data_IF_487597992561
#
_entry.id   IF_487597992561
#
_cell.length_a   1.000
_cell.length_b   1.000
_cell.length_c   1.000
_cell.angle_alpha   90.00
_cell.angle_beta   90.00
_cell.angle_gamma   90.00
#
_symmetry.space_group_name_H-M   'P 1'
#
loop_
_entity.id
_entity.type
_entity.pdbx_description
1 polymer ?
#
# COMPACT_ATOMS: atom_id res chain seq x y z
N UNK A 1 12.61 -13.36 -14.66
CA UNK A 1 11.45 -12.64 -13.55
C UNK A 1 10.70 -13.22 -13.89
N UNK A 2 9.45 -14.52 -13.38
CA UNK A 2 8.53 -14.75 -13.13
C UNK A 2 7.43 -13.82 -12.41
N UNK A 3 6.28 -13.54 -12.61
CA UNK A 3 4.82 -13.15 -11.88
C UNK A 3 4.22 -14.13 -11.86
N UNK A 4 4.07 -14.03 -10.25
CA UNK A 4 2.80 -15.22 -10.09
C UNK A 4 1.88 -14.39 -9.30
N UNK A 5 0.34 -14.49 -10.16
CA UNK A 5 -0.65 -13.82 -9.19
C UNK A 5 -1.18 -14.62 -8.37
N UNK A 6 -0.97 -14.71 -6.81
CA UNK A 6 -1.08 -14.99 -5.67
C UNK A 6 -2.52 -15.04 -5.15
N UNK A 7 -2.79 -13.46 -5.38
CA UNK A 7 -4.11 -12.78 -5.21
C UNK A 7 -4.61 -13.00 -3.53
N UNK A 8 -4.73 -13.73 -2.95
CA UNK A 8 -4.76 -14.05 -1.68
C UNK A 8 -3.95 -15.71 -1.83
N UNK A 9 -3.64 -15.77 -0.04
CA UNK A 9 -3.40 -17.44 0.24
C UNK A 9 -4.26 -17.61 1.15
N UNK A 10 -5.45 -16.90 1.42
CA UNK A 10 -6.56 -18.01 1.87
C UNK A 10 -7.95 -18.62 0.88
N UNK A 11 -7.53 -19.72 1.62
CA UNK A 11 -8.59 -20.44 0.49
C UNK A 11 -10.16 -20.04 0.41
N UNK A 12 -10.35 -19.45 1.79
CA UNK A 12 -11.90 -18.65 1.57
C UNK A 12 -11.95 -17.49 0.69
N UNK A 13 -11.19 -16.69 0.51
CA UNK A 13 -11.06 -15.45 -0.59
C UNK A 13 -10.93 -16.17 -2.23
N UNK A 14 -9.74 -17.59 -2.00
CA UNK A 14 -9.52 -17.38 -3.43
C UNK A 14 -10.87 -18.47 -4.22
N UNK A 15 -11.62 -19.10 -3.56
CA UNK A 15 -12.75 -19.67 -3.60
C UNK A 15 -13.47 -18.72 -3.99
N UNK A 16 -14.39 -17.67 -2.65
CA UNK A 16 -15.18 -16.70 -2.95
C UNK A 16 -15.29 -15.86 -4.43
N UNK A 17 -13.54 -15.90 -4.59
CA UNK A 17 -12.81 -15.23 -5.76
C UNK A 17 -13.05 -15.71 -7.27
N UNK A 18 -13.15 -16.89 -7.24
CA UNK A 18 -13.38 -18.21 -8.14
C UNK A 18 -12.06 -18.47 -8.71
N UNK A 19 -11.00 -18.11 -8.44
CA UNK A 19 -9.53 -18.41 -9.08
C UNK A 19 -9.04 -19.66 -9.48
N UNK A 20 -9.63 -20.69 -9.44
CA UNK A 20 -9.28 -21.97 -9.68
C UNK A 20 -8.32 -22.75 -8.75
N UNK A 21 -7.73 -22.15 -8.21
CA UNK A 21 -6.76 -23.18 -7.73
C UNK A 21 -6.62 -22.61 -5.89
N UNK A 22 -6.15 -22.99 -5.39
CA UNK A 22 -5.65 -23.17 -3.77
C UNK A 22 -4.30 -22.64 -3.39
N UNK A 23 -4.30 -22.09 -1.99
CA UNK A 23 -3.17 -21.52 -1.30
C UNK A 23 -1.89 -22.80 -1.72
N UNK A 24 -2.26 -23.83 -1.41
CA UNK A 24 -1.06 -24.64 -1.22
C UNK A 24 -0.51 -25.14 -2.76
N UNK A 25 -1.70 -25.09 -3.44
CA UNK A 25 -1.03 -24.90 -5.08
C UNK A 25 -0.06 -23.74 -5.32
N UNK A 26 -0.55 -22.66 -4.51
CA UNK A 26 0.44 -21.33 -5.13
C UNK A 26 1.67 -21.38 -4.38
N UNK A 27 1.08 -22.13 -2.85
CA UNK A 27 2.58 -21.98 -2.01
C UNK A 27 4.02 -22.92 -3.18
N UNK A 28 3.28 -23.90 -3.91
CA UNK A 28 4.09 -25.13 -4.34
C UNK A 28 4.77 -24.44 -5.34
N UNK A 29 3.88 -23.39 -6.59
CA UNK A 29 4.26 -23.16 -7.45
C UNK A 29 5.54 -21.68 -7.18
N UNK A 30 5.52 -20.96 -6.06
CA UNK A 30 6.43 -20.53 -5.52
C UNK A 30 7.90 -21.13 -4.97
N UNK A 31 7.65 -22.13 -5.07
CA UNK A 31 9.00 -23.54 -4.31
C UNK A 31 9.33 -23.76 -5.18
N UNK A 32 8.54 -24.13 -6.72
CA UNK A 32 9.23 -24.62 -7.70
C UNK A 32 10.06 -23.90 -8.66
N UNK A 33 9.56 -22.28 -8.34
CA UNK A 33 10.20 -21.12 -9.81
C UNK A 33 11.45 -20.82 -8.35
N UNK A 34 11.18 -20.76 -7.14
CA UNK A 34 12.13 -20.48 -6.34
C UNK A 34 13.59 -21.84 -6.59
N UNK A 35 13.59 -22.70 -6.56
CA UNK A 35 14.03 -24.11 -6.60
C UNK A 35 15.24 -23.83 -7.63
N UNK A 36 14.15 -23.32 -9.43
CA UNK A 36 14.94 -23.13 -10.48
C UNK A 36 15.71 -22.11 -10.59
N UNK A 37 15.96 -21.38 -9.22
CA UNK A 37 16.62 -19.89 -9.70
C UNK A 37 16.27 -18.90 -9.91
N UNK A 38 14.84 -18.74 -10.07
CA UNK A 38 13.99 -17.74 -10.92
C UNK A 38 13.86 -16.43 -9.51
N UNK A 39 14.05 -15.49 -10.07
CA UNK A 39 13.24 -14.21 -9.81
C UNK A 39 11.85 -13.99 -9.60
N UNK A 40 11.36 -14.01 -8.63
CA UNK A 40 9.68 -13.88 -8.10
C UNK A 40 8.86 -13.17 -8.16
N UNK A 41 8.12 -12.42 -8.62
CA UNK A 41 7.30 -11.78 -8.01
C UNK A 41 6.00 -11.66 -7.82
N UNK A 42 5.56 -11.74 -6.56
CA UNK A 42 3.99 -11.79 -5.95
C UNK A 42 3.25 -10.92 -5.82
N UNK A 43 2.01 -11.33 -6.66
CA UNK A 43 0.93 -10.29 -7.03
C UNK A 43 -0.07 -10.71 -5.86
N UNK A 44 -0.61 -9.74 -5.08
CA UNK A 44 -1.46 -9.92 -4.53
C UNK A 44 -2.39 -8.98 -4.43
N UNK A 45 -4.02 -9.05 -3.98
CA UNK A 45 -5.34 -8.15 -4.29
C UNK A 45 -5.68 -8.17 -2.46
N UNK A 46 -6.22 -6.82 -2.53
CA UNK A 46 -6.80 -6.03 -1.65
C UNK A 46 -8.35 -5.53 -1.64
N UNK A 47 -9.02 -6.48 -0.56
CA UNK A 47 -10.35 -5.83 -0.67
C UNK A 47 -11.02 -6.85 -1.70
N UNK A 48 -10.70 -8.18 -1.86
CA UNK A 48 -11.52 -9.26 -2.86
C UNK A 48 -12.41 -10.11 -1.90
N UNK A 49 -13.49 -10.26 -2.38
CA UNK A 49 -14.85 -11.32 -1.57
C UNK A 49 -14.33 -11.78 -0.32
N UNK A 50 -14.86 -11.74 0.83
CA UNK A 50 -14.29 -12.83 1.92
C UNK A 50 -13.16 -12.11 2.57
N UNK A 51 -12.20 -11.30 1.79
CA UNK A 51 -10.92 -10.84 1.99
C UNK A 51 -11.23 -9.73 3.73
N UNK A 52 -10.43 -10.15 4.66
CA UNK A 52 -10.35 -8.96 5.61
C UNK A 52 -8.84 -8.70 5.87
N UNK A 53 -8.71 -7.21 6.47
CA UNK A 53 -6.98 -6.72 6.25
C UNK A 53 -6.40 -7.75 7.09
N UNK A 54 -6.71 -8.34 8.27
CA UNK A 54 -5.50 -9.35 8.87
C UNK A 54 -5.34 -10.69 7.49
N UNK A 55 -6.34 -10.77 6.69
CA UNK A 55 -5.88 -12.19 5.62
C UNK A 55 -5.13 -11.68 5.09
N UNK A 56 -5.12 -10.42 4.12
CA UNK A 56 -4.35 -9.59 3.47
C UNK A 56 -3.01 -9.12 3.67
N UNK A 57 -2.68 -8.34 5.13
CA UNK A 57 -1.30 -9.11 6.33
C UNK A 57 -0.89 -10.52 6.28
N UNK A 58 -1.36 -11.57 6.33
CA UNK A 58 -1.07 -12.62 6.90
C UNK A 58 -0.55 -12.87 5.09
N UNK A 59 -1.57 -12.90 3.85
CA UNK A 59 -0.71 -13.52 2.99
C UNK A 59 0.34 -12.52 2.57
N UNK A 60 0.49 -11.24 2.86
CA UNK A 60 2.04 -10.54 2.59
C UNK A 60 2.98 -10.84 3.66
N UNK A 61 3.04 -10.99 4.41
CA UNK A 61 3.69 -12.19 5.43
C UNK A 61 4.30 -13.52 4.75
N UNK A 62 3.47 -14.31 4.03
CA UNK A 62 3.63 -15.15 3.48
C UNK A 62 4.16 -15.09 2.46
N UNK A 63 4.18 -13.98 1.99
CA UNK A 63 4.73 -13.65 0.46
C UNK A 63 6.15 -13.61 0.25
N UNK A 64 6.64 -12.85 1.84
CA UNK A 64 7.60 -12.90 2.19
C UNK A 64 8.63 -13.73 2.34
N UNK A 65 7.91 -14.84 3.76
CA UNK A 65 8.44 -16.19 3.81
C UNK A 65 8.41 -17.04 2.92
N UNK A 66 8.02 -16.98 1.38
CA UNK A 66 8.14 -17.61 0.17
C UNK A 66 9.28 -17.94 -0.63
N UNK A 67 9.96 -15.94 -0.04
CA UNK A 67 11.25 -15.82 -0.49
C UNK A 67 11.00 -14.91 -2.07
N UNK A 68 9.67 -14.42 -2.05
CA UNK A 68 9.80 -13.30 -3.51
C UNK A 68 10.71 -12.35 -3.58
N UNK A 69 11.34 -12.05 -4.45
CA UNK A 69 12.44 -11.10 -4.45
C UNK A 69 11.08 -9.65 -4.88
N UNK A 70 10.32 -9.54 -5.36
CA UNK A 70 9.53 -8.38 -5.33
C UNK A 70 7.93 -8.76 -5.11
N UNK A 71 6.91 -7.78 -5.05
CA UNK A 71 5.41 -7.86 -4.37
C UNK A 71 5.09 -6.50 -5.55
N UNK A 72 4.04 -6.85 -5.75
CA UNK A 72 2.86 -6.30 -6.65
C UNK A 72 1.01 -6.18 -5.76
N UNK A 73 1.01 -4.62 -5.29
CA UNK A 73 -0.19 -4.84 -4.66
C UNK A 73 -1.53 -4.10 -5.41
N UNK A 74 -2.13 -4.59 -5.69
CA UNK A 74 -3.92 -4.20 -6.76
C UNK A 74 -5.10 -3.97 -5.58
N UNK A 75 -5.38 -2.86 -5.44
CA UNK A 75 -6.72 -2.87 -5.16
C UNK A 75 -8.27 -3.41 -6.16
N UNK A 76 -9.36 -4.05 -5.24
CA UNK A 76 -10.06 -4.81 -6.36
C UNK A 76 -10.70 -3.61 -6.82
N UNK A 77 -11.28 -3.30 -8.12
CA UNK A 77 -11.96 -2.69 -8.81
C UNK A 77 -12.51 -3.49 -9.79
N UNK A 78 -14.17 -3.25 -9.27
CA UNK A 78 -15.44 -3.69 -9.79
C UNK A 78 -15.52 -3.50 -11.25
N UNK A 79 -15.24 -4.24 -12.57
CA UNK A 79 -15.68 -3.87 -14.10
C UNK A 79 -16.98 -4.39 -14.02
N UNK A 80 -17.45 -3.43 -14.89
CA UNK A 80 -18.83 -4.26 -15.43
C UNK A 80 -19.02 -5.11 -16.36
N UNK A 81 -20.29 -5.81 -16.23
CA UNK A 81 -20.44 -7.17 -16.86
C UNK A 81 -19.36 -8.10 -16.57
N UNK A 82 -18.87 -7.77 -15.28
CA UNK A 82 -18.46 -9.26 -14.63
C UNK A 82 -18.96 -9.91 -13.31
N UNK A 83 -18.80 -11.22 -13.00
CA UNK A 83 -19.17 -11.68 -11.69
C UNK A 83 -19.17 -10.88 -11.18
N UNK A 84 -18.06 -10.80 -10.64
CA UNK A 84 -18.28 -9.73 -9.37
C UNK A 84 -18.95 -8.29 -9.11
N UNK A 85 -19.23 -7.24 -10.46
CA UNK A 85 -19.91 -6.63 -10.49
C UNK A 85 -21.60 -7.35 -10.18
N UNK A 86 -22.24 -8.06 -10.88
CA UNK A 86 -23.12 -8.77 -10.36
C UNK A 86 -23.50 -9.45 -8.79
N UNK A 87 -21.72 -9.84 -8.02
CA UNK A 87 -22.04 -10.11 -6.85
C UNK A 87 -22.49 -8.65 -5.72
N UNK A 88 -22.08 -7.71 -6.22
CA UNK A 88 -22.22 -6.62 -6.06
C UNK A 88 -23.45 -6.10 -6.27
N UNK A 89 -24.31 -5.99 -7.54
CA UNK A 89 -25.67 -5.28 -7.42
C UNK A 89 -26.56 -6.32 -6.40
N UNK A 90 -26.20 -7.73 -6.36
CA UNK A 90 -26.87 -8.29 -5.67
C UNK A 90 -26.68 -8.68 -4.13
N UNK A 91 -25.82 -7.57 -3.66
CA UNK A 91 -26.01 -7.22 -2.31
C UNK A 91 -24.76 -8.54 -1.90
N UNK A 92 -24.65 -9.61 -2.26
CA UNK A 92 -22.74 -10.18 -2.01
C UNK A 92 -21.69 -10.21 -2.22
N UNK A 93 -21.20 -8.84 -2.21
CA UNK A 93 -19.93 -8.11 -2.40
C UNK A 93 -20.30 -7.23 -2.39
N UNK A 94 -19.90 -6.04 -1.10
CA UNK A 94 -19.56 -4.11 -1.21
C UNK A 94 -17.85 -4.35 -1.24
N UNK A 95 -17.54 -3.53 -2.56
CA UNK A 95 -16.22 -3.41 -2.56
C UNK A 95 -15.94 -2.31 -1.67
N UNK A 96 -14.67 -1.88 -1.37
CA UNK A 96 -13.73 -0.98 -0.36
C UNK A 96 -13.99 0.38 -0.79
N UNK A 97 -13.99 1.04 0.04
CA UNK A 97 -14.19 2.53 -0.33
C UNK A 97 -12.65 3.19 -0.47
N UNK A 98 -12.58 4.05 -1.50
CA UNK A 98 -10.90 4.50 -1.43
C UNK A 98 -10.02 4.33 0.08
N UNK A 99 -10.61 5.04 0.88
CA UNK A 99 -10.18 5.06 2.37
C UNK A 99 -9.64 4.38 2.90
N UNK A 100 -10.84 3.31 2.58
CA UNK A 100 -10.20 1.75 3.50
C UNK A 100 -9.13 0.68 2.41
N UNK A 101 -9.02 1.06 0.93
CA UNK A 101 -8.57 0.13 0.48
C UNK A 101 -6.84 1.16 0.60
N UNK A 102 -6.95 2.74 0.51
CA UNK A 102 -5.57 3.01 0.89
C UNK A 102 -4.85 2.56 2.34
N UNK A 103 -5.95 2.66 3.22
CA UNK A 103 -5.57 2.29 4.64
C UNK A 103 -4.92 0.65 4.81
N UNK A 104 -5.62 -0.27 4.04
CA UNK A 104 -5.18 -1.84 4.02
C UNK A 104 -4.00 -1.91 3.08
N UNK A 105 -4.02 -1.23 2.53
CA UNK A 105 -2.69 -1.77 0.89
C UNK A 105 -0.84 -1.05 1.64
N UNK A 106 -1.72 0.13 2.73
CA UNK A 106 -0.37 0.63 3.28
C UNK A 106 -0.31 0.10 4.41
N UNK A 107 -1.00 -0.95 5.41
CA UNK A 107 -0.87 -2.05 6.39
C UNK A 107 0.29 -3.21 5.48
N UNK A 108 -0.27 -3.64 4.67
CA UNK A 108 0.57 -4.44 3.66
C UNK A 108 1.99 -3.88 2.95
N UNK A 109 1.88 -2.56 2.36
CA UNK A 109 2.90 -2.20 2.23
C UNK A 109 4.13 -1.96 3.23
N UNK A 110 3.91 -1.64 4.61
CA UNK A 110 4.63 -1.59 5.87
C UNK A 110 5.14 -3.04 5.71
N UNK A 111 4.50 -4.13 5.34
CA UNK A 111 5.03 -5.62 5.88
C UNK A 111 6.57 -5.75 4.47
N UNK A 112 6.13 -5.65 3.30
CA UNK A 112 6.78 -5.67 2.16
C UNK A 112 8.06 -4.64 3.21
N UNK A 113 8.04 -3.53 3.32
CA UNK A 113 9.11 -2.41 3.69
C UNK A 113 9.73 -3.12 4.56
N UNK A 114 9.10 -3.68 5.90
CA UNK A 114 9.78 -4.12 6.82
C UNK A 114 10.90 -5.29 6.09
N UNK A 115 10.03 -6.31 5.66
CA UNK A 115 11.42 -6.88 5.31
C UNK A 115 12.44 -6.76 3.65
N UNK A 116 12.25 -5.55 3.40
CA UNK A 116 13.15 -4.85 2.51
C UNK A 116 12.84 -5.59 1.13
N UNK A 117 11.18 -6.13 1.04
CA UNK A 117 11.10 -6.69 -0.44
C UNK A 117 10.23 -5.62 -1.42
N UNK A 118 11.04 -5.18 -2.26
CA UNK A 118 10.49 -3.56 -3.07
C UNK A 118 8.60 -3.80 -3.97
N UNK A 119 8.01 -3.02 -3.49
CA UNK A 119 6.64 -3.11 -3.72
C UNK A 119 6.68 -2.46 -5.51
N UNK A 120 7.16 -3.37 -6.71
CA UNK A 120 7.40 -2.41 -7.69
C UNK A 120 6.03 -2.14 -8.44
N UNK A 121 4.63 -2.24 -8.12
CA UNK A 121 3.76 -1.64 -8.52
C UNK A 121 2.75 -1.70 -7.15
N UNK A 122 1.79 -0.32 -7.13
CA UNK A 122 0.65 -0.65 -6.52
C UNK A 122 -0.25 0.33 -7.15
N UNK A 123 -1.50 0.11 -7.40
CA UNK A 123 -2.87 0.01 -8.00
C UNK A 123 -2.85 0.04 -9.91
N UNK A 124 -3.65 -0.05 -10.13
CA UNK A 124 -3.66 -0.26 -11.61
C UNK A 124 -3.34 0.26 -12.62
N UNK A 125 -2.73 -0.17 -13.23
CA UNK A 125 -1.92 1.08 -14.39
C UNK A 125 -3.13 2.18 -14.98
N UNK A 126 -3.16 3.04 -15.24
CA UNK A 126 -3.77 3.86 -16.22
C UNK A 126 -3.91 3.55 -17.90
N UNK A 127 -4.72 2.87 -18.27
CA UNK A 127 -4.73 2.05 -19.24
C UNK A 127 -6.59 2.94 -20.04
N UNK A 128 -5.77 2.56 -21.31
CA UNK A 128 -7.50 3.98 -22.38
C UNK A 128 -8.71 3.26 -21.80
N UNK A 129 -9.08 1.94 -22.26
CA UNK A 129 -10.50 1.71 -21.86
C UNK A 129 -10.49 1.65 -19.98
N UNK A 130 -9.82 1.65 -19.49
CA UNK A 130 -10.95 2.79 -17.70
C UNK A 130 -11.12 4.00 -17.70
N UNK A 131 -11.04 4.61 -18.73
CA UNK A 131 -11.28 6.30 -19.02
C UNK A 131 -12.84 5.73 -19.55
N UNK A 132 -13.20 4.83 -20.29
CA UNK A 132 -14.24 4.48 -20.77
C UNK A 132 -15.46 4.75 -19.92
N UNK A 133 -16.65 6.24 -20.15
CA UNK A 133 -17.53 5.59 -18.79
C UNK A 133 -18.43 4.24 -18.96
N UNK A 134 -18.43 4.17 -17.77
CA UNK A 134 -19.39 2.83 -17.46
C UNK A 134 -18.67 1.40 -17.49
N UNK A 135 -17.08 1.55 -18.01
CA UNK A 135 -16.57 0.49 -17.41
C UNK A 135 -15.91 0.09 -15.90
N UNK A 136 -16.15 0.88 -15.02
CA UNK A 136 -15.97 0.55 -13.38
C UNK A 136 -17.11 1.29 -12.79
N UNK A 137 -17.83 -0.11 -12.47
CA UNK A 137 -18.99 0.21 -11.68
C UNK A 137 -18.87 0.35 -9.89
N UNK A 138 -17.61 -0.02 -9.48
CA UNK A 138 -16.92 0.10 -8.22
C UNK A 138 -15.78 -0.34 -7.75
N UNK A 139 -15.27 0.34 -6.26
CA UNK A 139 -14.21 -0.20 -6.08
C UNK A 139 -12.91 1.25 -6.06
N UNK A 140 -11.86 1.02 -5.19
CA UNK A 140 -10.82 1.81 -5.09
C UNK A 140 -10.14 2.14 -6.49
N UNK A 141 -10.70 2.56 -7.16
CA UNK A 141 -9.69 2.85 -8.85
C UNK A 141 -9.59 4.42 -8.86
N UNK A 142 -8.38 5.09 -8.75
CA UNK A 142 -7.80 6.42 -8.78
C UNK A 142 -6.39 6.26 -9.90
N UNK A 143 -6.19 6.45 -10.76
CA UNK A 143 -4.24 6.57 -11.29
C UNK A 143 -3.38 7.30 -10.59
N UNK A 144 -3.65 7.56 -9.46
CA UNK A 144 -2.67 8.21 -8.61
C UNK A 144 -2.63 6.82 -7.21
N UNK A 145 -3.04 5.89 -7.43
CA UNK A 145 -3.62 5.12 -5.80
C UNK A 145 -2.20 4.80 -5.20
N UNK A 146 -0.82 4.65 -6.16
CA UNK A 146 0.49 4.38 -4.97
C UNK A 146 0.40 5.76 -4.36
N UNK A 147 0.05 6.04 -5.20
CA UNK A 147 0.98 7.73 -4.15
C UNK A 147 0.18 8.55 -3.03
N UNK A 148 -1.86 7.87 -3.12
CA UNK A 148 -2.42 7.68 -1.82
C UNK A 148 -2.01 7.13 -0.54
N UNK A 149 -0.98 5.42 -1.20
CA UNK A 149 -0.59 4.57 -0.33
C UNK A 149 0.35 5.07 0.32
N UNK A 150 1.54 5.38 -0.34
CA UNK A 150 2.35 6.10 0.11
C UNK A 150 2.33 7.65 0.72
N UNK A 151 1.54 8.39 0.58
CA UNK A 151 1.53 9.56 1.20
C UNK A 151 1.24 9.13 2.68
N UNK A 152 -0.24 8.29 2.74
CA UNK A 152 -0.85 7.67 4.36
C UNK A 152 0.40 6.81 4.81
N UNK A 153 1.47 6.26 4.28
CA UNK A 153 2.56 5.52 4.76
C UNK A 153 3.35 6.71 5.49
N UNK A 154 3.75 7.58 4.58
CA UNK A 154 4.49 8.54 5.39
C UNK A 154 3.83 9.32 6.53
N UNK A 155 2.59 9.36 6.33
CA UNK A 155 1.78 10.02 7.77
C UNK A 155 1.74 9.54 8.64
N UNK A 156 1.79 7.82 8.45
CA UNK A 156 1.72 7.38 9.73
C UNK A 156 3.09 7.20 10.37
N UNK A 157 4.47 7.23 9.64
CA UNK A 157 5.60 6.64 9.94
C UNK A 157 6.10 8.49 10.52
N UNK A 158 5.62 9.54 10.63
CA UNK A 158 5.61 11.19 11.23
C UNK A 158 5.05 11.00 12.23
N UNK A 159 3.68 10.51 12.38
CA UNK A 159 2.96 10.69 13.55
C UNK A 159 3.78 9.49 15.06
N UNK A 160 4.44 8.20 13.96
CA UNK A 160 4.78 7.14 14.89
C UNK A 160 6.01 7.51 15.60
N UNK A 161 6.39 8.66 14.97
CA UNK A 161 7.61 9.37 14.99
C UNK A 161 7.90 10.35 15.77
N UNK A 162 7.05 11.18 16.01
CA UNK A 162 6.39 12.41 17.27
C UNK A 162 6.27 11.71 18.26
N UNK A 163 5.11 10.94 18.41
CA UNK A 163 4.60 10.36 19.61
C UNK A 163 6.21 9.38 20.26
N UNK A 164 6.59 8.33 19.65
CA UNK A 164 7.98 7.75 19.86
C UNK A 164 8.86 8.38 20.46
N UNK A 165 9.56 9.63 19.53
CA UNK A 165 10.36 10.38 20.46
C UNK A 165 9.73 11.64 21.21
N UNK A 166 9.00 11.48 21.54
CA UNK A 166 8.31 12.61 22.73
C UNK A 166 8.16 14.20 22.31
N UNK A 167 7.96 14.44 20.61
CA UNK A 167 8.75 15.82 19.83
C UNK A 167 7.25 16.27 20.38
N UNK A 168 6.15 16.14 20.54
CA UNK A 168 4.82 16.90 20.61
C UNK A 168 5.14 18.08 21.35
N UNK A 169 5.58 18.46 22.32
CA UNK A 169 5.57 19.78 23.16
C UNK A 169 7.29 20.53 22.43
N UNK A 170 8.33 19.57 21.72
CA UNK A 170 9.21 20.71 21.29
C UNK A 170 8.81 20.96 19.73
N UNK A 171 7.98 20.86 19.03
CA UNK A 171 7.27 21.15 17.73
C UNK A 171 6.39 21.88 17.98
N UNK A 172 5.65 22.33 18.36
CA UNK A 172 4.56 22.96 18.90
C UNK A 172 5.27 24.92 18.78
N UNK A 173 4.26 25.14 17.88
CA UNK A 173 4.63 26.56 17.12
C UNK A 173 5.59 26.90 16.32
N UNK A 174 6.63 25.44 16.10
CA UNK A 174 8.24 25.83 15.38
C UNK A 174 7.92 25.37 13.74
N UNK A 175 9.34 25.22 13.59
CA UNK A 175 9.62 24.41 12.12
C UNK A 175 9.72 23.21 12.55
N UNK A 176 9.54 22.24 11.51
CA UNK A 176 9.89 21.11 11.76
C UNK A 176 10.32 20.15 10.89
N UNK A 177 11.71 20.05 10.84
CA UNK A 177 12.24 19.60 9.31
C UNK A 177 11.69 17.72 9.27
N UNK A 178 11.47 17.28 8.45
CA UNK A 178 11.75 15.76 8.29
C UNK A 178 12.67 15.83 6.89
N UNK A 179 13.11 14.10 7.16
CA UNK A 179 14.22 14.14 6.10
C UNK A 179 13.77 12.86 5.97
N UNK A 180 13.82 12.46 4.45
CA UNK A 180 13.00 10.95 3.88
C UNK A 180 14.24 10.79 2.48
N UNK A 181 14.00 9.43 2.43
CA UNK A 181 14.94 9.03 1.58
C UNK A 181 14.89 10.09 -0.08
N UNK A 182 15.73 9.79 -0.69
CA UNK A 182 16.21 10.58 -1.91
C UNK A 182 14.70 10.29 -2.86
N UNK A 183 14.46 11.03 -3.63
CA UNK A 183 12.98 10.96 -4.41
C UNK A 183 11.90 10.95 -3.53
N UNK A 184 11.52 11.10 -2.49
CA UNK A 184 10.31 10.57 -1.53
C UNK A 184 10.16 11.73 -1.12
N UNK A 185 10.30 13.33 -1.15
CA UNK A 185 9.66 14.49 -0.81
C UNK A 185 8.36 14.34 -1.01
N UNK A 186 8.03 14.19 -2.69
CA UNK A 186 6.57 14.08 -2.95
C UNK A 186 5.50 13.19 -2.14
N UNK A 187 6.04 12.58 -1.89
CA UNK A 187 5.36 11.37 -1.26
C UNK A 187 4.77 11.32 0.02
N UNK A 188 5.94 12.13 1.12
CA UNK A 188 6.32 12.26 2.50
C UNK A 188 5.09 13.70 2.25
N UNK A 189 5.25 14.83 1.26
CA UNK A 189 4.26 16.01 1.64
C UNK A 189 2.94 15.39 1.57
N UNK A 190 2.63 14.67 0.37
CA UNK A 190 1.09 13.82 -0.02
C UNK A 190 0.52 14.80 -1.20
N UNK A 191 -0.20 14.56 -1.52
CA UNK A 191 -0.85 14.98 -2.79
C UNK A 191 -1.61 16.53 -2.51
N UNK A 192 -1.20 17.78 -3.17
CA UNK A 192 -1.60 18.92 -2.69
C UNK A 192 -0.80 19.43 -1.29
N UNK A 193 0.16 18.93 -0.55
CA UNK A 193 0.43 18.89 0.26
C UNK A 193 -0.08 18.27 2.38
N UNK A 194 -1.14 17.09 1.67
CA UNK A 194 -2.22 16.66 2.46
C UNK A 194 -1.19 16.63 4.00
N UNK A 195 -0.25 15.56 3.89
CA UNK A 195 0.65 15.39 5.12
C UNK A 195 1.13 16.30 5.39
N UNK A 196 1.40 17.56 5.15
CA UNK A 196 1.97 18.86 5.65
C UNK A 196 0.92 19.73 6.91
N UNK A 197 -0.42 19.66 5.41
CA UNK A 197 -1.50 20.72 6.84
C UNK A 197 -1.91 19.89 7.79
N UNK A 198 -2.22 18.40 7.43
CA UNK A 198 -2.70 17.40 8.01
C UNK A 198 -1.58 17.40 9.70
N UNK A 199 -0.47 17.15 10.02
CA UNK A 199 0.75 17.61 10.86
C UNK A 199 0.48 18.75 11.63
N UNK A 200 0.43 19.99 10.51
CA UNK A 200 0.81 20.97 11.34
C UNK A 200 -1.06 21.02 11.84
N UNK A 201 -2.28 20.80 11.27
CA UNK A 201 -2.90 20.80 12.38
C UNK A 201 -3.50 20.36 13.59
N UNK A 202 -2.52 18.98 13.36
CA UNK A 202 -3.08 17.90 14.98
C UNK A 202 -1.71 18.03 15.43
N UNK A 203 -0.56 18.83 15.05
CA UNK A 203 0.79 19.27 16.31
C UNK A 203 0.69 21.01 16.25
N UNK A 204 -0.30 21.25 16.40
CA UNK A 204 0.14 23.01 16.08
C UNK A 204 1.36 23.38 15.39
N UNK A 205 1.96 22.67 14.70
CA UNK A 205 3.76 23.39 13.83
C UNK A 205 3.09 24.34 12.97
N UNK A 206 4.23 25.55 13.57
CA UNK A 206 3.68 26.59 12.17
C UNK A 206 4.27 26.55 10.90
N UNK A 207 5.45 25.57 10.41
CA UNK A 207 5.80 25.16 9.43
C UNK A 207 6.89 23.65 9.56
N UNK A 208 6.53 22.87 7.95
CA UNK A 208 7.30 21.96 7.65
C UNK A 208 8.03 21.67 6.58
N UNK A 209 9.09 21.38 6.75
CA UNK A 209 10.44 21.29 5.58
C UNK A 209 10.46 19.99 5.78
N UNK A 210 10.40 19.42 4.28
CA UNK A 210 10.63 17.94 4.12
C UNK A 210 11.71 17.91 3.08
N UNK A 211 12.86 17.15 3.19
CA UNK A 211 14.61 17.44 3.06
C UNK A 211 14.62 16.25 2.62
N UNK A 212 15.81 15.86 1.09
CA UNK A 212 16.19 14.50 1.14
C UNK A 212 17.67 14.12 1.87
N UNK A 213 17.33 12.75 2.49
CA UNK A 213 18.67 12.29 2.73
C UNK A 213 18.99 10.88 2.45
N UNK A 214 20.06 11.12 1.18
CA UNK A 214 20.15 9.85 0.55
C UNK A 214 20.74 9.20 1.81
N UNK A 215 21.33 8.72 2.86
CA UNK A 215 21.32 7.52 3.94
C UNK A 215 20.22 7.12 4.57
N UNK A 216 19.08 7.20 4.36
CA UNK A 216 17.90 6.71 4.32
C UNK A 216 17.33 6.35 3.01
N UNK A 217 16.58 4.64 3.94
CA UNK A 217 16.00 3.80 2.41
C UNK A 217 14.69 3.23 3.40
N UNK A 218 14.08 2.70 2.56
CA UNK A 218 12.82 1.89 2.37
C UNK A 218 11.85 2.68 3.56
N UNK A 219 11.61 3.62 3.17
CA UNK A 219 10.86 4.98 3.89
C UNK A 219 10.72 5.41 5.35
N UNK A 220 12.18 5.24 5.77
CA UNK A 220 12.46 5.73 6.81
C UNK A 220 12.33 7.00 7.08
N UNK A 221 12.28 7.90 7.90
CA UNK A 221 12.36 9.15 8.10
C UNK A 221 13.47 9.46 9.85
N UNK A 222 13.99 10.80 9.41
CA UNK A 222 14.01 11.37 10.83
C UNK A 222 13.07 12.34 10.87
N UNK A 223 13.21 13.09 12.25
CA UNK A 223 12.54 14.38 12.23
C UNK A 223 13.44 15.04 13.23
N UNK A 224 13.24 16.45 13.37
CA UNK A 224 13.88 17.61 14.06
C UNK A 224 13.17 18.43 14.44
N UNK A 225 12.90 19.45 15.39
CA UNK A 225 12.59 20.66 15.53
C UNK A 225 13.57 21.59 14.58
N UNK A 226 13.52 22.44 13.79
CA UNK A 226 14.14 23.63 13.48
C UNK A 226 14.90 24.66 14.52
N UNK A 227 15.83 24.59 14.80
CA UNK A 227 16.31 25.18 16.30
C UNK A 227 17.11 26.45 15.22
N UNK A 228 15.67 27.84 15.13
CA UNK A 228 16.09 28.87 14.62
C UNK A 228 17.10 29.43 15.70
N UNK A 229 18.23 29.17 15.05
CA UNK A 229 19.20 30.59 15.47
C UNK A 229 18.95 32.21 15.11
#
# INVERSE_FOLDING_TARGET
DIELGLQSLDDRVLAASKRGHTAAQAREACRLIKARGFRLVGQMMIGLPESTAEAECETAREIVSLGCDAARIYPTVVFSDTALCTMMHGGKYTPLVMRDAVARSREVLEIFAAAQIPVIRLGLCAADNLFVPGTIAGGAYHSAFGELVYSELYYHRMRDYIEKHGLRGQIEGKTLRIYVPAGDVSKASGQGRANKLRLQNEYNVKNIKIIENPSLFWYNIKMEPDCAH
#
